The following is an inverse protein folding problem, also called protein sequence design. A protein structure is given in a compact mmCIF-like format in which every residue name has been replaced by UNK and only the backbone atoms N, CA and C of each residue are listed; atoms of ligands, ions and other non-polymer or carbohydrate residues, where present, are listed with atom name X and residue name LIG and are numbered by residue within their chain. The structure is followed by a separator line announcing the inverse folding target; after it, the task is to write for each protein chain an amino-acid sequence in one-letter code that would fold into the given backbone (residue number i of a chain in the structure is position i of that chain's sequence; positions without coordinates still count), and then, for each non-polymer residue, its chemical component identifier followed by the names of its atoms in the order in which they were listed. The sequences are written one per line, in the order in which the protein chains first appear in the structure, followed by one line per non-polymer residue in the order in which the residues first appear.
data_IF_977728075696
#
_entry.id   IF_977728075696
#
_cell.length_a   1.000
_cell.length_b   1.000
_cell.length_c   1.000
_cell.angle_alpha   90.00
_cell.angle_beta   90.00
_cell.angle_gamma   90.00
#
_symmetry.space_group_name_H-M   'P 1'
#
loop_
_entity.id
_entity.type
_entity.pdbx_description
1 polymer ?
#
# COMPACT_ATOMS: atom_id res chain seq x y z
N UNK A 1 11.04 -5.88 3.18
CA UNK A 1 10.29 -6.74 3.08
C UNK A 1 11.26 -8.37 3.07
N UNK A 2 10.85 -9.30 3.57
CA UNK A 2 11.20 -10.37 3.55
C UNK A 2 11.48 -11.50 2.11
N UNK A 3 11.85 -12.94 1.85
CA UNK A 3 12.19 -13.53 0.96
C UNK A 3 10.85 -13.67 0.00
N UNK A 4 9.39 -13.51 1.10
CA UNK A 4 8.57 -14.06 0.37
C UNK A 4 7.45 -12.63 0.04
N UNK A 5 8.26 -11.13 0.27
CA UNK A 5 7.44 -10.18 -0.21
C UNK A 5 6.41 -9.61 0.89
N UNK A 6 6.61 -10.23 1.69
CA UNK A 6 6.01 -9.95 3.05
C UNK A 6 6.73 -8.25 3.79
N UNK A 7 6.01 -7.67 4.89
CA UNK A 7 6.54 -6.78 5.81
C UNK A 7 7.49 -7.46 6.71
N UNK A 8 8.77 -7.18 7.14
CA UNK A 8 9.53 -7.57 7.93
C UNK A 8 9.55 -6.76 8.94
N UNK A 9 8.57 -7.65 10.45
CA UNK A 9 8.24 -6.83 11.41
C UNK A 9 9.56 -5.75 12.08
N UNK A 10 10.10 -6.45 12.38
CA UNK A 10 11.59 -6.21 12.61
C UNK A 10 11.99 -4.61 12.17
N UNK A 11 12.27 -4.65 10.45
CA UNK A 11 12.48 -3.96 9.61
C UNK A 11 11.42 -2.81 9.48
N UNK A 12 10.33 -2.98 9.69
CA UNK A 12 9.51 -1.80 9.92
C UNK A 12 9.10 -1.26 11.03
N UNK A 13 9.53 -1.71 12.26
CA UNK A 13 9.16 -1.53 13.61
C UNK A 13 10.55 -0.37 13.68
N UNK A 14 11.74 -0.69 12.82
CA UNK A 14 12.99 -0.21 13.48
C UNK A 14 12.72 0.87 12.24
N UNK A 15 12.40 1.05 11.40
CA UNK A 15 12.40 2.11 10.49
C UNK A 15 11.60 3.21 10.83
N UNK A 16 10.30 2.98 11.63
CA UNK A 16 9.36 4.29 12.22
C UNK A 16 9.63 4.61 13.39
N UNK A 17 10.52 3.70 14.53
CA UNK A 17 11.36 4.43 15.85
C UNK A 17 12.19 5.07 15.32
N UNK A 18 13.74 4.88 13.99
CA UNK A 18 14.39 5.36 13.37
C UNK A 18 13.89 7.03 13.26
N UNK A 19 12.26 6.79 12.57
CA UNK A 19 12.13 8.04 12.02
C UNK A 19 11.43 8.98 13.06
N UNK A 20 10.84 8.35 14.31
CA UNK A 20 10.66 9.08 15.55
C UNK A 20 11.81 9.67 15.86
N UNK A 21 12.76 9.01 16.45
CA UNK A 21 14.39 9.37 16.57
C UNK A 21 14.99 10.51 16.34
N UNK A 22 14.46 10.96 14.99
CA UNK A 22 14.78 12.03 14.32
C UNK A 22 13.53 13.54 13.89
N UNK A 23 12.62 13.31 14.06
CA UNK A 23 11.48 13.99 13.74
C UNK A 23 10.28 14.10 15.20
N UNK A 24 10.43 13.34 15.82
CA UNK A 24 9.87 13.57 17.68
C UNK A 24 8.70 12.30 17.35
N UNK A 25 8.42 12.00 18.66
CA UNK A 25 6.98 11.31 18.41
C UNK A 25 6.31 11.46 17.61
N UNK A 26 5.54 10.54 17.15
CA UNK A 26 4.14 10.29 16.41
C UNK A 26 3.12 10.36 16.93
N UNK A 27 2.28 11.19 17.77
CA UNK A 27 0.87 11.02 17.95
C UNK A 27 -0.06 11.07 16.51
N UNK A 28 -0.28 9.57 16.40
CA UNK A 28 -1.59 9.80 15.06
C UNK A 28 -2.70 8.36 15.30
N UNK A 29 -3.56 8.72 15.04
CA UNK A 29 -4.45 7.52 14.25
C UNK A 29 -4.24 6.90 13.61
N UNK A 30 -2.99 5.91 13.88
CA UNK A 30 -2.68 4.52 13.24
C UNK A 30 -3.86 3.91 12.02
N UNK A 31 -4.91 3.88 12.48
CA UNK A 31 -5.69 2.99 11.97
C UNK A 31 -6.60 3.94 10.23
N UNK A 32 -6.47 5.50 10.97
CA UNK A 32 -6.54 6.77 9.67
C UNK A 32 -5.49 6.34 8.86
N UNK A 33 -4.40 6.54 9.21
CA UNK A 33 -2.93 6.37 8.48
C UNK A 33 -3.34 5.40 7.79
N UNK A 34 -3.36 3.78 7.83
CA UNK A 34 -3.09 2.71 7.01
C UNK A 34 -4.87 2.31 5.90
N UNK A 35 -5.72 3.56 6.59
CA UNK A 35 -6.71 3.13 5.56
C UNK A 35 -6.33 4.75 4.46
N UNK A 36 -5.57 5.33 4.41
CA UNK A 36 -4.65 5.60 3.01
C UNK A 36 -4.01 4.91 1.92
N UNK A 37 -3.50 4.03 2.65
CA UNK A 37 -3.21 2.60 2.18
C UNK A 37 -4.19 2.10 1.09
N UNK A 38 -4.98 2.22 1.51
CA UNK A 38 -6.04 1.24 0.91
C UNK A 38 -6.45 2.51 -0.56
N UNK A 39 -6.65 3.58 0.14
CA UNK A 39 -7.77 4.89 -0.81
C UNK A 39 -5.85 4.75 -1.82
N UNK A 40 -4.85 5.12 -1.69
CA UNK A 40 -3.61 4.91 -2.68
C UNK A 40 -4.11 3.96 -3.95
N UNK A 41 -4.28 2.60 -3.61
CA UNK A 41 -4.78 1.24 -4.54
C UNK A 41 -6.03 1.80 -5.06
N UNK A 42 -6.70 1.91 -4.33
CA UNK A 42 -8.29 2.61 -5.41
C UNK A 42 -8.20 3.76 -6.07
N UNK A 43 -7.07 4.25 -6.29
CA UNK A 43 -6.86 5.50 -7.09
C UNK A 43 -5.84 5.03 -8.23
N UNK A 44 -5.04 3.87 -7.98
CA UNK A 44 -4.71 3.39 -9.06
C UNK A 44 -4.59 2.11 -9.72
N UNK A 45 -6.15 1.65 -8.91
CA UNK A 45 -6.91 0.88 -9.74
C UNK A 45 -8.15 1.63 -10.30
N UNK A 46 -8.10 2.89 -10.56
CA UNK A 46 -9.05 3.40 -11.01
C UNK A 46 -8.35 3.75 -12.51
N UNK A 47 -7.15 4.33 -12.35
CA UNK A 47 -6.33 5.08 -13.34
C UNK A 47 -5.72 3.42 -14.39
N UNK A 48 -5.52 2.51 -14.09
CA UNK A 48 -4.79 1.44 -14.43
C UNK A 48 -6.36 0.71 -15.16
N UNK A 49 -7.40 0.94 -14.63
CA UNK A 49 -8.76 0.63 -15.25
C UNK A 49 -9.38 1.43 -16.09
N UNK A 50 -8.84 2.70 -16.33
CA UNK A 50 -9.26 3.66 -17.50
C UNK A 50 -8.14 2.91 -18.89
N UNK A 51 -7.04 3.10 -18.47
CA UNK A 51 -6.21 2.33 -19.70
C UNK A 51 -6.68 1.26 -20.25
N UNK A 52 -6.65 -0.21 -18.95
CA UNK A 52 -6.93 -1.09 -19.87
C UNK A 52 -8.63 -1.16 -20.60
N UNK A 53 -9.09 -0.33 -20.36
CA UNK A 53 -10.76 -0.09 -20.95
C UNK A 53 -10.76 0.82 -22.47
N UNK A 54 -9.74 1.49 -22.53
CA UNK A 54 -9.51 2.08 -23.70
C UNK A 54 -9.98 3.87 -23.54
N UNK A 55 -10.31 3.99 -22.11
CA UNK A 55 -10.65 5.31 -21.67
C UNK A 55 -10.24 6.46 -21.79
N UNK A 56 -8.76 6.19 -21.08
CA UNK A 56 -7.31 7.40 -20.96
C UNK A 56 -6.81 6.47 -21.40
N UNK A 57 -6.57 5.96 -22.49
CA UNK A 57 -5.42 5.36 -23.42
C UNK A 57 -4.64 5.82 -24.57
N UNK A 58 -3.10 5.83 -24.66
CA UNK A 58 -2.80 6.32 -25.21
C UNK A 58 -2.42 5.59 -26.94
N UNK A 59 -2.09 4.37 -26.63
CA UNK A 59 -1.59 2.96 -27.45
C UNK A 59 -1.88 1.77 -26.89
N UNK A 60 -2.37 0.97 -27.73
CA UNK A 60 -1.79 -0.84 -26.61
C UNK A 60 -0.89 -1.40 -26.10
N UNK A 61 0.47 -0.88 -26.14
CA UNK A 61 1.18 -1.35 -24.87
C UNK A 61 0.83 -0.75 -23.47
N UNK A 62 0.16 0.68 -23.38
CA UNK A 62 -0.39 1.22 -22.26
C UNK A 62 -1.87 0.33 -22.26
N UNK A 63 -2.58 0.17 -23.21
CA UNK A 63 -3.84 -0.65 -22.49
C UNK A 63 -3.24 -2.27 -21.74
N UNK A 64 -2.55 -2.86 -22.78
CA UNK A 64 -1.97 -3.88 -22.09
C UNK A 64 -1.25 -3.69 -20.42
N UNK A 65 -0.84 -2.91 -20.30
CA UNK A 65 0.27 -2.56 -19.18
C UNK A 65 -1.17 -2.14 -18.18
N UNK A 66 -2.02 -1.45 -18.42
CA UNK A 66 -3.30 -0.69 -17.81
C UNK A 66 -4.07 -2.70 -17.21
N UNK A 67 -4.09 -3.37 -17.60
CA UNK A 67 -4.57 -4.63 -17.49
C UNK A 67 -3.79 -5.68 -16.91
N UNK A 68 -2.82 -5.46 -16.56
CA UNK A 68 -2.07 -6.47 -16.20
C UNK A 68 -1.95 -5.51 -14.70
N UNK A 69 -1.74 -4.67 -14.60
CA UNK A 69 -1.82 -2.97 -13.31
C UNK A 69 -3.30 -3.30 -12.51
N UNK A 70 -4.34 -3.50 -13.28
CA UNK A 70 -5.92 -4.13 -12.87
C UNK A 70 -5.27 -5.21 -12.15
N UNK A 71 -5.10 -6.28 -12.56
CA UNK A 71 -4.90 -7.51 -12.05
C UNK A 71 -4.31 -7.46 -10.65
N UNK A 72 -2.90 -7.11 -11.01
CA UNK A 72 -1.76 -7.34 -9.72
C UNK A 72 -2.49 -5.75 -8.84
N UNK A 73 -3.29 -5.04 -8.71
CA UNK A 73 -3.55 -4.16 -7.97
C UNK A 73 -5.29 -4.40 -6.84
N UNK A 74 -5.81 -5.46 -7.36
CA UNK A 74 -6.46 -5.99 -7.17
C UNK A 74 -6.21 -7.17 -6.07
N UNK A 75 -5.20 -7.66 -6.32
CA UNK A 75 -4.35 -8.98 -5.33
C UNK A 75 -4.00 -8.02 -4.56
N UNK A 76 -2.94 -6.69 -4.69
CA UNK A 76 -2.46 -6.17 -3.79
C UNK A 76 -3.26 -5.43 -2.49
N UNK A 77 -4.51 -5.27 -2.93
CA UNK A 77 -6.01 -4.79 -2.22
C UNK A 77 -6.13 -5.74 -0.96
N UNK A 78 -6.62 -6.95 -1.68
CA UNK A 78 -6.88 -8.36 -1.02
C UNK A 78 -5.70 -8.85 -0.19
N UNK A 79 -4.46 -8.63 -0.13
CA UNK A 79 -3.04 -8.39 0.73
C UNK A 79 -3.07 -7.93 1.49
N UNK A 80 -3.40 -6.72 1.10
CA UNK A 80 -3.54 -5.35 2.00
C UNK A 80 -4.30 -5.46 3.31
N UNK A 81 -5.56 -6.02 3.12
CA UNK A 81 -6.61 -6.42 3.83
C UNK A 81 -6.31 -7.26 4.55
N UNK A 82 -5.58 -8.80 4.19
CA UNK A 82 -5.10 -9.65 5.40
C UNK A 82 -4.33 -8.94 6.51
N UNK A 83 -3.75 -7.95 6.25
CA UNK A 83 -2.26 -7.57 7.19
C UNK A 83 -2.34 -6.06 7.69
N UNK A 84 -3.28 -5.45 7.16
CA UNK A 84 -3.20 -4.25 7.53
C UNK A 84 -3.70 -4.12 9.11
N UNK A 85 -4.65 -4.55 9.52
CA UNK A 85 -4.60 -4.86 11.14
C UNK A 85 -3.50 -5.15 12.25
N UNK A 86 -2.66 -6.18 11.17
CA UNK A 86 -1.29 -6.34 12.20
C UNK A 86 -0.10 -5.39 11.95
N UNK A 87 -0.51 -4.36 11.07
CA UNK A 87 0.23 -3.40 11.02
C UNK A 87 0.00 -2.20 12.13
N UNK A 88 -1.06 -2.22 11.88
CA UNK A 88 -1.82 -1.45 12.96
C UNK A 88 -1.17 -2.13 14.20
N UNK A 89 -1.52 -3.26 14.54
CA UNK A 89 -0.82 -3.42 15.96
C UNK A 89 0.53 -3.82 16.24
N UNK A 90 1.50 -3.53 15.06
CA UNK A 90 2.96 -2.89 15.39
C UNK A 90 2.90 -1.50 15.39
N UNK A 91 1.88 -0.49 14.95
CA UNK A 91 2.22 0.74 15.32
C UNK A 91 1.87 0.83 16.53
N UNK A 92 0.21 0.50 17.01
CA UNK A 92 0.20 1.10 18.65
C UNK A 92 0.86 0.33 19.70
N UNK A 93 2.11 -0.42 19.58
CA UNK A 93 3.17 -0.64 20.20
C UNK A 93 4.32 -0.37 20.81
N UNK A 94 4.85 0.81 19.18
CA UNK A 94 5.78 1.50 19.58
C UNK A 94 5.17 2.99 19.96
N UNK A 95 4.14 3.24 20.20
CA UNK A 95 3.64 4.05 20.64
C UNK A 95 3.34 4.24 22.05
#
# INVERSE_FOLDING_TARGET
MNASGNADKDKFVAFVEGYQGHYGIIDADWRMVLEQGFLSKLDWLEYSLKRSLWIECADENEQTMGTIQVTGTINALKQYEEKVSELENWLNRIN
#
